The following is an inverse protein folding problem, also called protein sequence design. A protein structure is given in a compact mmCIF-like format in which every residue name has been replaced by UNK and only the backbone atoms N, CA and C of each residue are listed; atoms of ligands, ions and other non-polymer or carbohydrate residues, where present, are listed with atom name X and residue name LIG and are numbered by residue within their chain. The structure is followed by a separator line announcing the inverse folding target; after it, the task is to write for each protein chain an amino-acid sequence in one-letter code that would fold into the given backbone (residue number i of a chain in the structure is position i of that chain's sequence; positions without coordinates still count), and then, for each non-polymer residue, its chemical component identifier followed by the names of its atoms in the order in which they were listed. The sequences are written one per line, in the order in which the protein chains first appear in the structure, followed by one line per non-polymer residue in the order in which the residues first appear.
data_IF_284213496024
#
_entry.id   IF_284213496024
#
_cell.length_a   1.000
_cell.length_b   1.000
_cell.length_c   1.000
_cell.angle_alpha   90.00
_cell.angle_beta   90.00
_cell.angle_gamma   90.00
#
_symmetry.space_group_name_H-M   'P 1'
#
loop_
_entity.id
_entity.type
_entity.pdbx_description
1 polymer ?
#
# COMPACT_ATOMS: atom_id res chain seq x y z
N UNK A 1 11.78 20.63 -4.59
CA UNK A 1 11.69 19.72 -5.05
C UNK A 1 10.71 19.33 -6.06
N UNK A 2 12.01 18.51 -7.01
CA UNK A 2 11.22 18.59 -8.39
C UNK A 2 9.65 17.73 -8.39
N UNK A 3 8.93 18.48 -9.36
CA UNK A 3 7.74 17.91 -9.18
C UNK A 3 7.24 16.96 -9.69
N UNK A 4 6.41 15.59 -9.40
CA UNK A 4 6.63 14.67 -10.38
C UNK A 4 4.79 14.16 -10.52
N UNK A 5 4.84 14.14 -11.81
CA UNK A 5 3.19 13.71 -11.68
C UNK A 5 2.99 12.27 -10.69
N UNK A 6 2.02 12.09 -10.31
CA UNK A 6 0.93 10.67 -9.76
C UNK A 6 1.32 9.70 -10.36
N UNK A 7 1.22 9.36 -11.84
CA UNK A 7 1.79 8.21 -12.61
C UNK A 7 3.56 8.05 -12.09
N UNK A 8 3.98 8.98 -12.38
CA UNK A 8 5.88 8.82 -12.24
C UNK A 8 6.03 8.15 -10.53
N UNK A 9 5.17 8.79 -9.73
CA UNK A 9 5.67 8.33 -8.57
C UNK A 9 4.67 7.05 -8.06
N UNK A 10 3.99 6.47 -8.80
CA UNK A 10 2.77 5.21 -8.14
C UNK A 10 3.99 3.96 -7.99
N UNK A 11 3.49 2.78 -7.06
CA UNK A 11 4.27 1.91 -7.13
C UNK A 11 3.50 0.54 -6.91
N UNK A 12 3.81 -0.71 -7.66
CA UNK A 12 2.90 -1.55 -7.37
C UNK A 12 3.48 -2.87 -6.78
N UNK A 13 2.98 -3.43 -5.70
CA UNK A 13 3.40 -4.53 -4.66
C UNK A 13 2.49 -5.78 -5.01
N UNK A 14 2.87 -6.79 -5.61
CA UNK A 14 2.32 -8.03 -5.61
C UNK A 14 2.81 -9.15 -5.03
N UNK A 15 2.25 -9.83 -3.89
CA UNK A 15 2.68 -11.07 -3.12
C UNK A 15 1.55 -11.85 -3.07
N UNK A 16 2.13 -13.15 -3.09
CA UNK A 16 1.09 -14.05 -3.00
C UNK A 16 0.58 -14.60 -1.76
N UNK A 17 -0.27 -15.11 -0.74
CA UNK A 17 -0.54 -15.20 0.71
C UNK A 17 0.02 -16.44 1.10
N UNK A 18 0.56 -17.04 2.01
CA UNK A 18 1.84 -17.65 2.15
C UNK A 18 1.18 -18.05 3.51
N UNK A 19 1.05 -19.47 4.19
CA UNK A 19 0.18 -19.93 4.91
C UNK A 19 0.90 -18.59 6.55
N UNK A 20 2.44 -18.41 6.75
CA UNK A 20 2.43 -17.45 7.87
C UNK A 20 2.14 -16.30 7.63
N UNK A 21 1.54 -16.13 6.65
CA UNK A 21 0.85 -14.88 6.53
C UNK A 21 -0.87 -14.99 6.54
N UNK A 22 -0.87 -15.97 7.32
CA UNK A 22 -2.40 -16.27 7.77
C UNK A 22 -2.63 -16.36 8.81
N UNK A 23 -3.69 -15.95 9.59
CA UNK A 23 -4.81 -16.05 10.86
C UNK A 23 -5.05 -17.44 11.20
N UNK A 24 -5.94 -17.63 11.98
CA UNK A 24 -6.34 -18.96 12.28
C UNK A 24 -7.49 -19.41 11.24
N UNK A 25 -8.28 -18.53 10.57
CA UNK A 25 -8.91 -18.80 9.49
C UNK A 25 -8.65 -18.88 8.45
N UNK A 26 -7.12 -18.82 7.91
CA UNK A 26 -6.59 -19.49 6.99
C UNK A 26 -6.84 -18.43 5.57
N UNK A 27 -6.81 -16.96 6.65
CA UNK A 27 -6.92 -15.61 5.69
C UNK A 27 -5.80 -14.64 5.81
N UNK A 28 -5.88 -13.71 5.20
CA UNK A 28 -3.94 -13.19 5.69
C UNK A 28 -4.79 -12.52 6.48
N UNK A 29 -3.62 -12.05 7.48
CA UNK A 29 -3.72 -11.02 8.58
C UNK A 29 -4.05 -9.57 8.24
N UNK A 30 -4.87 -9.15 8.97
CA UNK A 30 -4.95 -7.56 8.89
C UNK A 30 -3.47 -6.74 8.98
N UNK A 31 -2.85 -7.15 9.84
CA UNK A 31 -1.16 -6.68 10.25
C UNK A 31 -0.31 -6.90 8.89
N UNK A 32 -0.14 -7.75 8.53
CA UNK A 32 0.53 -8.55 7.21
C UNK A 32 -0.16 -7.72 6.20
N UNK A 33 -1.41 -7.06 5.66
CA UNK A 33 -1.77 -6.70 4.56
C UNK A 33 -1.37 -4.83 5.24
N UNK A 34 -1.86 -4.31 5.97
CA UNK A 34 -1.17 -3.55 6.29
C UNK A 34 0.90 -2.99 6.32
N UNK A 35 0.88 -4.22 6.53
CA UNK A 35 2.42 -4.04 6.41
C UNK A 35 3.47 -4.24 5.00
N UNK A 36 2.17 -4.46 4.06
CA UNK A 36 2.45 -4.39 3.03
C UNK A 36 1.59 -3.04 1.95
N UNK A 37 1.22 -2.36 2.85
CA UNK A 37 0.40 -1.27 2.05
C UNK A 37 1.45 -0.32 2.54
N UNK A 38 2.43 -0.61 3.66
CA UNK A 38 3.28 0.93 4.47
C UNK A 38 4.18 0.99 3.63
N UNK A 39 5.07 -0.51 2.96
CA UNK A 39 6.23 -0.65 1.99
C UNK A 39 5.41 -0.02 0.52
N UNK A 40 4.57 0.15 -0.07
CA UNK A 40 3.88 -0.07 -1.32
C UNK A 40 3.98 1.76 -1.02
N UNK A 41 3.07 2.19 -0.03
CA UNK A 41 3.18 3.52 0.40
C UNK A 41 4.60 4.41 0.32
N UNK A 42 5.46 3.78 0.95
CA UNK A 42 6.72 4.65 1.12
C UNK A 42 7.30 4.69 0.04
N UNK A 43 7.49 3.63 -0.75
CA UNK A 43 7.74 3.49 -2.25
C UNK A 43 7.49 4.76 -2.97
N UNK A 44 6.14 5.07 -2.81
CA UNK A 44 5.40 5.75 -3.31
C UNK A 44 6.10 7.10 -2.87
N UNK A 45 5.97 6.96 -1.61
CA UNK A 45 6.60 8.71 -1.54
C UNK A 45 7.98 9.42 -1.48
N UNK A 46 8.60 8.20 -1.37
CA UNK A 46 10.32 8.04 -1.67
C UNK A 46 9.95 8.71 -3.03
N UNK A 47 9.41 8.06 -4.20
CA UNK A 47 9.79 8.26 -5.57
C UNK A 47 9.27 9.87 -6.15
N UNK A 48 8.46 10.14 -5.12
CA UNK A 48 7.67 11.58 -5.22
C UNK A 48 8.29 12.44 -4.78
N UNK A 49 9.15 12.37 -3.59
CA UNK A 49 9.76 13.43 -2.59
C UNK A 49 11.31 13.11 -3.30
N UNK A 50 11.87 11.85 -3.98
CA UNK A 50 13.30 11.98 -3.95
C UNK A 50 13.87 11.99 -2.55
N UNK A 51 13.32 11.70 -1.35
CA UNK A 51 13.88 11.73 0.04
C UNK A 51 13.21 10.36 1.09
N UNK A 52 13.69 10.22 2.21
CA UNK A 52 13.14 9.77 3.08
C UNK A 52 12.06 10.20 3.54
N UNK A 53 10.71 9.33 3.72
CA UNK A 53 10.12 9.81 4.32
C UNK A 53 9.08 8.43 5.17
N UNK A 54 8.32 8.71 6.22
CA UNK A 54 8.15 8.51 7.25
C UNK A 54 6.49 8.09 6.99
N UNK A 55 5.84 6.94 7.86
CA UNK A 55 4.33 7.25 7.78
C UNK A 55 3.70 7.89 9.18
N UNK A 56 2.74 9.43 8.73
CA UNK A 56 2.78 9.79 9.85
C UNK A 56 1.63 9.59 10.29
N UNK A 57 0.71 9.13 9.41
CA UNK A 57 -0.97 8.83 9.78
C UNK A 57 -1.69 7.77 8.69
N UNK A 58 -2.44 6.87 8.94
CA UNK A 58 -3.47 5.64 8.49
C UNK A 58 -4.81 6.42 8.38
N UNK A 59 -5.45 6.42 7.70
CA UNK A 59 -7.05 6.74 7.30
C UNK A 59 -7.83 5.21 6.95
N UNK A 60 -9.22 5.79 6.76
CA UNK A 60 -9.61 5.06 6.12
C UNK A 60 -10.08 3.48 5.73
N UNK A 61 -9.03 2.99 6.49
CA UNK A 61 -8.64 1.60 6.25
C UNK A 61 -9.56 0.53 6.53
N UNK A 62 -10.35 -0.40 5.93
CA UNK A 62 -11.39 -1.48 5.64
C UNK A 62 -11.04 -2.63 5.47
N UNK A 63 -11.36 -3.78 6.02
CA UNK A 63 -10.77 -4.63 5.69
C UNK A 63 -11.93 -5.68 5.64
N UNK A 64 -12.83 -5.07 4.41
CA UNK A 64 -14.14 -5.57 3.69
C UNK A 64 -14.52 -6.73 2.98
N UNK A 65 -13.18 -8.00 3.01
CA UNK A 65 -13.13 -8.96 2.11
C UNK A 65 -12.39 -9.70 2.85
N UNK A 66 -11.63 -10.70 3.39
CA UNK A 66 -10.81 -12.06 3.36
C UNK A 66 -10.12 -12.22 2.54
N UNK A 67 -8.82 -12.15 2.30
CA UNK A 67 -8.33 -13.00 1.60
C UNK A 67 -7.33 -13.75 1.48
N UNK A 68 -8.46 -15.26 1.00
CA UNK A 68 -7.74 -16.39 1.04
C UNK A 68 -6.24 -16.94 0.92
N UNK A 69 -5.98 -17.88 1.48
CA UNK A 69 -4.49 -18.40 1.66
C UNK A 69 -4.12 -18.63 0.24
N UNK A 70 -2.93 -18.43 -0.74
CA UNK A 70 -2.98 -18.32 -1.77
C UNK A 70 -3.05 -17.90 -3.30
N UNK A 71 -3.85 -16.77 -2.94
CA UNK A 71 -4.52 -15.43 -3.20
C UNK A 71 -3.21 -14.98 -4.06
N UNK A 72 -2.88 -14.24 -5.13
CA UNK A 72 -2.54 -13.21 -5.57
C UNK A 72 -2.56 -11.85 -4.95
N UNK A 73 -2.04 -11.01 -3.83
CA UNK A 73 -2.53 -9.63 -3.75
C UNK A 73 -1.32 -8.70 -4.39
N UNK A 74 -2.46 -7.98 -5.11
CA UNK A 74 -1.91 -6.83 -5.34
C UNK A 74 -1.59 -5.10 -4.85
N UNK A 75 -1.52 -4.70 -4.44
CA UNK A 75 -1.24 -2.93 -3.77
C UNK A 75 -0.57 -2.32 -4.87
N UNK A 76 -1.91 -1.10 -4.75
CA UNK A 76 -1.50 -0.03 -5.93
C UNK A 76 -1.15 0.95 -4.82
N UNK A 77 -0.22 1.69 -5.39
CA UNK A 77 -0.12 3.14 -4.19
C UNK A 77 0.19 4.37 -5.51
N UNK A 78 -0.68 5.61 -5.02
CA UNK A 78 -0.60 6.74 -5.71
C UNK A 78 -0.45 8.15 -5.07
N UNK A 79 -0.08 9.20 -5.38
CA UNK A 79 -0.03 10.36 -4.45
C UNK A 79 -1.56 10.81 -5.32
N UNK A 80 -2.11 11.04 -4.04
CA UNK A 80 -3.36 11.99 -3.77
C UNK A 80 -3.14 13.25 -4.05
N UNK A 81 -2.46 13.84 -2.49
CA UNK A 81 -2.18 14.91 -2.46
C UNK A 81 -0.30 15.34 -2.48
N UNK A 82 -0.19 16.40 -2.32
CA UNK A 82 1.21 16.56 -2.31
C UNK A 82 1.14 18.10 -1.78
N UNK A 83 2.21 18.58 -0.59
CA UNK A 83 2.60 19.57 -0.06
C UNK A 83 3.96 19.68 0.23
N UNK A 84 4.07 20.88 1.17
CA UNK A 84 5.73 21.27 0.95
C UNK A 84 6.39 20.02 1.53
N UNK A 85 6.00 19.25 2.80
CA UNK A 85 6.94 18.49 3.30
C UNK A 85 6.20 16.64 3.97
N UNK A 86 4.55 16.99 3.32
CA UNK A 86 3.89 15.58 3.46
C UNK A 86 2.90 15.44 1.80
N UNK A 87 2.44 14.06 2.53
CA UNK A 87 2.08 13.68 0.77
C UNK A 87 1.21 12.67 1.32
N UNK A 88 -0.06 12.50 0.74
CA UNK A 88 -1.26 12.12 0.79
C UNK A 88 -0.91 10.83 -0.69
N UNK A 89 -1.29 9.42 0.07
CA UNK A 89 -1.03 8.21 -0.36
C UNK A 89 -2.49 7.72 -0.35
N UNK A 90 -3.21 7.58 -2.11
CA UNK A 90 -4.32 6.22 -1.99
C UNK A 90 -3.57 4.67 -2.29
N UNK A 91 -3.85 3.57 -1.67
CA UNK A 91 -3.83 2.51 -1.91
C UNK A 91 -5.16 1.90 -2.16
N UNK A 92 -4.71 1.20 -3.23
CA UNK A 92 -5.98 0.16 -3.71
C UNK A 92 -5.36 -1.17 -3.34
N UNK A 93 -5.81 -2.33 -3.07
CA UNK A 93 -5.73 -3.50 -2.65
C UNK A 93 -6.94 -4.48 -3.32
N UNK A 94 -6.66 -5.38 -4.24
CA UNK A 94 -6.77 -6.42 -5.09
C UNK A 94 -6.91 -7.76 -4.84
N UNK A 95 -7.41 -8.66 -4.83
CA UNK A 95 -7.10 -10.10 -4.62
C UNK A 95 -7.24 -10.59 -5.62
N UNK A 96 -6.39 -11.63 -6.23
CA UNK A 96 -7.01 -12.51 -7.50
C UNK A 96 -7.34 -13.98 -6.92
N UNK A 97 -8.12 -14.83 -7.02
CA UNK A 97 -8.23 -15.95 -7.51
C UNK A 97 -7.51 -16.56 -8.50
N UNK A 98 -6.71 -17.59 -7.50
CA UNK A 98 -5.57 -18.10 -8.88
C UNK A 98 -5.95 -19.63 -9.56
N UNK A 99 -7.40 -19.74 -9.24
CA UNK A 99 -7.95 -21.03 -9.80
C UNK A 99 -8.81 -20.08 -10.68
N UNK A 100 -9.77 -19.06 -11.02
CA UNK A 100 -10.58 -18.47 -11.70
C UNK A 100 -10.05 -17.17 -12.25
N UNK A 101 -8.67 -16.95 -11.76
CA UNK A 101 -8.10 -15.43 -12.46
C UNK A 101 -9.01 -14.15 -11.99
N UNK A 102 -10.25 -14.54 -11.11
CA UNK A 102 -10.87 -13.46 -10.65
C UNK A 102 -10.09 -12.36 -9.87
N UNK A 103 -10.58 -10.49 -10.18
CA UNK A 103 -9.53 -9.56 -9.47
C UNK A 103 -10.88 -9.18 -8.69
N UNK A 104 -11.01 -9.02 -6.84
CA UNK A 104 -11.41 -8.37 -6.32
C UNK A 104 -11.05 -7.50 -5.65
N UNK A 105 -11.56 -5.90 -5.26
CA UNK A 105 -11.48 -5.28 -4.60
C UNK A 105 -11.63 -5.32 -3.37
N UNK A 106 -10.42 -5.08 -2.51
CA UNK A 106 -10.61 -5.54 -0.80
C UNK A 106 -10.51 -4.34 0.16
N UNK A 107 -9.77 -4.07 -0.56
CA UNK A 107 -9.21 -2.65 0.55
C UNK A 107 -8.90 -1.65 -0.06
N UNK A 108 -8.83 -0.15 0.59
CA UNK A 108 -8.72 0.84 0.17
C UNK A 108 -7.96 1.37 1.01
N UNK A 109 -7.21 2.28 1.40
CA UNK A 109 -6.80 3.13 2.26
C UNK A 109 -5.87 4.37 2.08
N UNK A 110 -5.84 5.20 2.73
CA UNK A 110 -5.39 7.04 2.58
C UNK A 110 -4.02 7.05 3.38
N UNK A 111 -2.95 6.91 3.26
CA UNK A 111 -1.24 7.28 3.95
C UNK A 111 -0.86 8.26 4.12
N UNK A 112 -0.72 8.97 4.93
CA UNK A 112 0.13 10.73 4.66
C UNK A 112 1.59 9.74 5.54
N UNK A 113 2.44 10.44 4.43
CA UNK A 113 3.59 10.51 5.28
C UNK A 113 4.44 11.78 5.02
N UNK A 114 5.86 11.88 5.58
CA UNK A 114 6.22 13.02 5.90
C UNK A 114 7.94 13.21 5.47
N UNK A 115 8.24 13.71 4.73
CA UNK A 115 9.49 13.79 4.13
C UNK A 115 10.17 13.92 5.48
N UNK A 116 11.25 13.40 5.60
CA UNK A 116 12.28 14.05 6.79
C UNK A 116 13.66 14.49 6.16
N UNK A 117 14.21 15.33 7.25
CA UNK A 117 15.57 16.17 6.59
C UNK A 117 16.06 14.98 5.94
N UNK A 118 17.30 15.14 5.29
CA UNK A 118 18.31 14.60 5.12
C UNK A 118 19.35 14.23 6.44
N UNK A 119 19.19 15.77 6.95
CA UNK A 119 20.24 15.40 7.98
C UNK A 119 19.81 14.36 9.54
N UNK A 120 18.38 13.85 9.76
CA UNK A 120 17.53 13.52 10.66
C UNK A 120 16.99 12.04 10.14
#
# INVERSE_FOLDING_TARGET
MTTKTPKESSAILTEIVLPNDTNNLDNLMGGRLLYWMDITAAITAQRHSNRTSVTASVHNVSFDQPIPRGSIVTIEGKISRSFNSSMEIFLDVWAEDTSSGEKTKCNEAIYTFVAVNNMG
#
